data_IF_036505471163
#
_entry.id   IF_036505471163
#
_cell.length_a   1.000
_cell.length_b   1.000
_cell.length_c   1.000
_cell.angle_alpha   90.00
_cell.angle_beta   90.00
_cell.angle_gamma   90.00
#
_symmetry.space_group_name_H-M   'P 1'
#
loop_
_entity.id
_entity.type
_entity.pdbx_description
1 polymer ?
#
# COMPACT_ATOMS: atom_id res chain seq x y z
N UNK A 1 -6.67 -23.12 8.81
CA UNK A 1 -5.85 -21.79 8.79
C UNK A 1 -5.90 -20.75 9.72
N UNK A 2 -7.19 -20.76 10.55
CA UNK A 2 -6.97 -19.97 11.76
C UNK A 2 -6.17 -20.16 13.06
N UNK A 3 -5.32 -21.66 13.19
CA UNK A 3 -4.67 -21.94 13.89
C UNK A 3 -3.56 -21.27 15.16
N UNK A 4 -2.72 -20.28 13.83
CA UNK A 4 -1.80 -19.29 14.29
C UNK A 4 -2.11 -17.79 14.29
N UNK A 5 -3.47 -17.43 13.99
CA UNK A 5 -4.11 -15.99 14.12
C UNK A 5 -3.18 -15.63 15.55
N UNK A 6 -3.74 -15.95 16.31
CA UNK A 6 -3.31 -15.51 18.07
C UNK A 6 -1.83 -15.44 17.95
N UNK A 7 -1.07 -16.03 17.13
CA UNK A 7 0.58 -15.79 17.09
C UNK A 7 0.93 -14.58 15.96
N UNK A 8 -0.26 -14.63 14.84
CA UNK A 8 0.32 -13.72 14.19
C UNK A 8 0.22 -11.93 14.73
N UNK A 9 -1.59 -12.50 15.74
CA UNK A 9 -1.60 -11.06 16.80
C UNK A 9 -0.46 -10.33 17.41
N UNK A 10 -0.15 -11.74 17.97
CA UNK A 10 0.94 -11.53 18.52
C UNK A 10 2.72 -10.89 18.24
N UNK A 11 2.86 -11.39 17.06
CA UNK A 11 4.00 -10.92 16.80
C UNK A 11 3.83 -9.48 16.02
N UNK A 12 2.50 -9.79 15.47
CA UNK A 12 2.00 -8.11 14.58
C UNK A 12 1.92 -7.22 16.36
N UNK A 13 2.08 -7.13 17.00
CA UNK A 13 1.67 -6.13 18.08
C UNK A 13 3.36 -5.84 18.82
N UNK A 14 4.32 -6.83 18.44
CA UNK A 14 5.61 -6.87 19.67
C UNK A 14 6.55 -6.30 18.21
N UNK A 15 6.17 -6.50 16.89
CA UNK A 15 6.84 -5.50 15.57
C UNK A 15 5.99 -4.09 15.44
N UNK A 16 5.05 -4.17 15.77
CA UNK A 16 4.85 -2.29 16.17
C UNK A 16 5.68 -1.63 17.12
N UNK A 17 5.73 -0.58 16.09
CA UNK A 17 6.46 0.39 17.18
C UNK A 17 6.05 0.88 18.45
N UNK A 18 6.72 0.36 19.38
CA UNK A 18 6.58 0.38 21.02
C UNK A 18 6.32 1.69 20.84
N UNK A 19 5.19 2.08 22.12
CA UNK A 19 4.96 3.94 22.48
C UNK A 19 5.83 4.27 22.99
N UNK A 20 7.09 3.35 23.43
CA UNK A 20 8.23 3.82 24.27
C UNK A 20 9.44 4.54 24.01
N UNK A 21 9.17 4.68 22.07
CA UNK A 21 10.00 6.13 21.65
C UNK A 21 9.29 7.42 21.52
N UNK A 22 7.99 7.54 22.49
CA UNK A 22 6.99 9.08 22.04
C UNK A 22 7.85 9.50 22.66
N UNK A 23 8.94 9.93 23.81
CA UNK A 23 9.56 10.90 24.25
C UNK A 23 10.83 10.96 23.90
N UNK A 24 11.60 10.40 22.77
CA UNK A 24 12.72 10.76 22.23
C UNK A 24 12.17 11.73 20.99
N UNK A 25 11.12 12.36 20.59
CA UNK A 25 11.15 12.87 19.18
C UNK A 25 10.36 13.74 19.22
N UNK A 26 10.10 14.68 20.26
CA UNK A 26 9.86 16.79 20.41
C UNK A 26 10.65 17.06 18.62
N UNK A 27 10.08 16.37 17.43
CA UNK A 27 10.01 17.18 16.44
C UNK A 27 8.81 16.63 16.12
N UNK A 28 7.97 17.81 15.78
CA UNK A 28 6.74 17.28 15.48
C UNK A 28 7.18 17.22 13.84
N UNK A 29 6.51 16.00 13.89
CA UNK A 29 6.55 15.28 12.42
C UNK A 29 4.90 15.27 12.75
N UNK A 30 5.04 16.78 11.42
CA UNK A 30 4.20 17.68 10.81
C UNK A 30 3.08 16.42 9.58
N UNK A 31 2.64 15.14 9.91
CA UNK A 31 1.71 14.43 9.05
C UNK A 31 0.70 15.30 8.26
N UNK A 32 1.66 16.25 7.27
CA UNK A 32 1.26 16.63 6.64
C UNK A 32 -0.05 15.51 5.44
N UNK A 33 -0.85 15.67 4.94
CA UNK A 33 -2.11 14.99 4.08
C UNK A 33 -1.04 14.62 3.15
N UNK A 34 -1.27 13.84 2.16
CA UNK A 34 -0.44 13.85 0.62
C UNK A 34 -0.95 15.02 -0.20
N UNK A 35 -2.31 15.52 -0.23
CA UNK A 35 -2.62 16.71 -1.04
C UNK A 35 -1.41 18.41 -0.15
N UNK A 36 -1.22 17.83 1.20
CA UNK A 36 -0.67 19.14 1.46
C UNK A 36 1.13 18.77 1.35
N UNK A 37 1.49 17.64 1.04
CA UNK A 37 2.70 16.92 1.24
C UNK A 37 3.10 17.13 -0.32
N UNK A 38 2.12 17.63 -1.50
CA UNK A 38 2.82 17.64 -2.77
C UNK A 38 2.62 18.84 -2.69
N UNK A 39 1.51 19.92 -2.31
CA UNK A 39 2.10 21.32 -2.32
C UNK A 39 3.08 22.12 -1.85
N UNK A 40 3.50 21.36 -0.65
CA UNK A 40 4.59 21.83 -0.05
C UNK A 40 6.08 21.52 -0.84
N UNK A 41 6.10 20.18 -1.30
CA UNK A 41 7.50 19.71 -2.29
C UNK A 41 7.36 20.13 -3.62
N UNK A 42 6.28 21.09 -4.62
CA UNK A 42 6.09 22.02 -5.34
C UNK A 42 6.96 23.43 -5.29
N UNK A 43 6.16 23.59 -3.75
CA UNK A 43 6.75 25.14 -3.06
C UNK A 43 8.30 25.05 -3.16
N UNK A 44 8.72 23.62 -2.39
CA UNK A 44 10.42 23.70 -1.79
C UNK A 44 11.17 23.85 -3.26
N UNK A 45 10.48 23.32 -4.55
CA UNK A 45 11.44 22.65 -5.61
C UNK A 45 11.69 24.11 -6.65
N UNK A 46 10.43 25.12 -6.13
CA UNK A 46 10.33 26.59 -6.78
C UNK A 46 11.34 27.19 -6.18
N UNK A 47 11.51 27.60 -4.84
CA UNK A 47 12.75 27.71 -3.72
C UNK A 47 13.71 27.97 -4.45
N UNK A 48 14.03 26.42 -4.31
CA UNK A 48 15.52 25.67 -5.22
C UNK A 48 15.63 26.63 -6.51
N UNK A 49 14.93 26.53 -7.35
CA UNK A 49 14.85 26.85 -8.60
C UNK A 49 15.20 29.04 -8.81
N UNK A 50 14.61 29.59 -7.40
CA UNK A 50 14.27 30.88 -7.21
C UNK A 50 15.61 31.51 -6.17
N UNK A 51 16.31 30.56 -5.79
CA UNK A 51 17.67 30.94 -5.16
C UNK A 51 18.65 30.53 -6.10
N UNK A 52 18.65 29.64 -7.07
CA UNK A 52 19.56 29.06 -8.10
C UNK A 52 19.55 30.69 -8.75
N UNK A 53 18.64 31.26 -9.71
CA UNK A 53 18.40 32.51 -10.27
C UNK A 53 18.84 33.54 -9.60
N UNK A 54 19.02 33.50 -8.07
CA UNK A 54 19.21 34.81 -7.63
C UNK A 54 20.68 34.60 -7.38
N UNK A 55 21.21 33.32 -7.07
CA UNK A 55 22.97 33.00 -7.49
C UNK A 55 23.41 33.31 -8.19
N UNK A 56 23.09 33.19 -9.78
CA UNK A 56 23.36 33.49 -10.84
C UNK A 56 23.55 35.34 -11.14
N UNK A 57 22.55 35.37 -10.83
CA UNK A 57 22.08 36.68 -10.76
C UNK A 57 23.58 37.51 -10.00
N UNK A 58 23.38 36.95 -9.06
CA UNK A 58 24.57 37.79 -7.93
C UNK A 58 25.95 37.59 -8.59
N UNK A 59 26.57 36.76 -9.06
CA UNK A 59 27.57 36.02 -10.19
C UNK A 59 28.00 37.14 -11.14
N UNK A 60 26.46 37.92 -11.96
CA UNK A 60 26.48 38.87 -12.86
C UNK A 60 26.31 38.36 -14.03
N UNK A 61 25.33 37.35 -14.24
CA UNK A 61 24.89 36.62 -15.34
C UNK A 61 23.87 37.24 -16.26
N UNK A 62 23.61 37.42 -17.30
CA UNK A 62 22.28 38.32 -17.93
C UNK A 62 21.18 37.06 -18.07
N UNK A 63 20.51 38.18 -17.89
CA UNK A 63 19.16 37.14 -18.41
C UNK A 63 18.64 36.40 -18.93
N UNK A 64 19.35 36.55 -20.80
CA UNK A 64 19.07 35.89 -21.23
C UNK A 64 20.36 34.48 -21.31
N UNK A 65 21.00 34.69 -20.44
CA UNK A 65 22.16 33.26 -20.11
C UNK A 65 21.40 32.71 -19.01
N UNK A 66 21.00 33.48 -17.75
CA UNK A 66 20.15 32.63 -16.76
C UNK A 66 18.87 31.89 -17.30
N UNK A 67 18.17 32.30 -18.48
CA UNK A 67 17.46 31.55 -18.98
C UNK A 67 17.66 30.41 -19.45
N UNK A 68 19.08 30.81 -20.14
CA UNK A 68 19.62 29.00 -20.89
C UNK A 68 20.24 28.18 -20.06
N UNK A 69 20.70 28.51 -18.84
CA UNK A 69 21.20 27.69 -17.56
C UNK A 69 20.12 26.96 -17.03
N UNK A 70 19.05 27.69 -16.55
CA UNK A 70 18.08 26.84 -15.91
C UNK A 70 16.85 26.28 -16.58
N UNK A 71 16.81 26.88 -17.75
CA UNK A 71 15.80 26.51 -18.63
C UNK A 71 14.16 27.05 -18.36
N UNK A 72 15.08 28.47 -17.66
CA UNK A 72 13.05 29.10 -17.20
C UNK A 72 13.13 30.58 -17.84
N UNK A 73 11.71 30.41 -18.25
CA UNK A 73 11.50 32.04 -19.28
C UNK A 73 12.17 33.33 -19.10
N UNK A 74 12.81 33.64 -20.15
CA UNK A 74 12.75 35.22 -19.51
C UNK A 74 12.20 36.40 -18.54
N UNK A 75 10.73 36.05 -18.59
CA UNK A 75 9.74 36.69 -18.15
C UNK A 75 9.75 36.10 -16.73
N UNK A 76 10.07 35.12 -16.45
CA UNK A 76 10.24 34.25 -14.83
C UNK A 76 11.30 34.64 -14.20
N UNK A 77 12.38 34.56 -15.34
CA UNK A 77 14.06 35.30 -14.63
C UNK A 77 13.74 36.84 -14.02
N UNK A 78 13.47 37.50 -15.10
CA UNK A 78 13.33 39.09 -14.74
C UNK A 78 12.19 39.57 -13.68
N UNK A 79 11.25 38.66 -13.45
CA UNK A 79 10.34 39.01 -12.13
C UNK A 79 10.58 38.59 -11.16
N UNK A 80 11.29 37.21 -11.09
CA UNK A 80 12.21 36.65 -9.79
C UNK A 80 13.25 37.41 -9.08
N UNK A 81 13.95 38.46 -10.33
CA UNK A 81 15.36 39.29 -9.77
C UNK A 81 14.70 40.20 -9.33
N UNK A 82 13.80 41.04 -9.78
CA UNK A 82 12.78 42.23 -9.19
C UNK A 82 12.00 41.94 -8.62
N UNK A 83 11.53 40.82 -7.85
CA UNK A 83 11.26 40.38 -6.87
C UNK A 83 12.24 40.37 -4.96
N UNK A 84 11.96 41.40 -4.64
CA UNK A 84 12.94 41.52 -2.82
C UNK A 84 12.44 40.40 -2.40
N UNK A 85 11.57 39.46 -2.30
CA UNK A 85 11.19 38.02 -1.43
C UNK A 85 11.29 37.17 -2.45
N UNK A 86 11.17 35.86 -2.16
CA UNK A 86 10.03 34.68 -2.29
C UNK A 86 8.82 34.79 -3.11
N UNK A 87 8.40 35.15 -4.65
CA UNK A 87 7.17 35.21 -5.06
C UNK A 87 6.61 34.08 -4.73
N UNK A 88 5.73 33.80 -3.77
CA UNK A 88 4.77 32.65 -3.72
C UNK A 88 3.94 32.72 -4.67
N UNK A 89 2.96 31.49 -4.97
CA UNK A 89 2.23 31.38 -5.73
C UNK A 89 0.40 32.10 -4.67
N UNK A 90 0.23 33.36 -5.67
CA UNK A 90 -0.91 34.04 -5.14
C UNK A 90 -1.68 32.74 -5.37
N UNK A 91 -2.30 32.18 -4.03
CA UNK A 91 -3.40 31.12 -3.63
C UNK A 91 -4.37 32.29 -3.45
N UNK A 92 -5.36 32.97 -4.34
CA UNK A 92 -6.72 33.16 -4.09
C UNK A 92 -7.21 33.27 -2.87
N UNK A 93 -7.47 33.52 -2.01
CA UNK A 93 -7.80 33.70 -0.38
C UNK A 93 -9.50 33.21 -1.05
N UNK A 94 -9.76 31.42 0.01
CA UNK A 94 -10.89 30.99 -0.19
C UNK A 94 -12.01 31.84 0.03
N UNK A 95 -12.33 32.16 -1.27
CA UNK A 95 -13.84 33.05 -1.01
C UNK A 95 -14.57 32.56 0.35
N UNK A 96 -15.23 33.54 1.08
CA UNK A 96 -15.66 33.34 2.16
C UNK A 96 -17.23 32.33 1.76
N UNK A 97 -16.79 31.38 2.96
CA UNK A 97 -18.04 30.55 2.69
C UNK A 97 -19.52 30.54 3.54
N UNK A 98 -20.77 29.97 2.98
CA UNK A 98 -21.64 30.51 3.23
C UNK A 98 -22.01 29.77 4.98
N UNK A 99 -21.07 29.34 5.56
CA UNK A 99 -20.90 28.57 6.83
C UNK A 99 -19.98 29.94 7.51
N UNK A 100 -19.01 31.00 7.06
CA UNK A 100 -18.67 31.67 8.26
C UNK A 100 -18.83 32.53 8.70
N UNK A 101 -20.01 33.35 8.18
CA UNK A 101 -20.83 34.04 9.63
C UNK A 101 -21.26 33.22 10.51
N UNK A 102 -21.43 32.02 10.24
CA UNK A 102 -21.69 30.75 11.64
C UNK A 102 -21.37 30.08 12.32
N UNK A 103 -19.60 30.18 12.14
CA UNK A 103 -18.49 29.77 12.43
C UNK A 103 -18.46 30.11 14.63
N UNK A 104 -18.96 30.76 14.76
CA UNK A 104 -18.51 31.37 16.12
C UNK A 104 -19.98 30.68 16.87
N UNK A 105 -21.16 30.43 16.32
CA UNK A 105 -22.30 29.94 16.80
C UNK A 105 -21.96 28.66 16.62
N UNK A 106 -21.57 27.51 15.41
CA UNK A 106 -21.05 26.58 15.57
C UNK A 106 -20.29 25.78 16.40
N UNK A 107 -19.18 26.75 16.91
CA UNK A 107 -17.99 26.26 17.92
C UNK A 107 -18.99 26.36 18.66
N UNK A 108 -19.53 27.12 19.46
CA UNK A 108 -20.65 27.13 21.13
C UNK A 108 -21.40 26.00 20.96
N UNK A 109 -22.03 25.41 20.09
CA UNK A 109 -23.00 24.37 19.81
C UNK A 109 -21.81 23.21 20.34
N UNK A 110 -20.89 23.19 19.23
CA UNK A 110 -19.67 21.93 19.51
C UNK A 110 -19.18 21.92 21.00
N UNK A 111 -19.12 22.89 21.63
CA UNK A 111 -18.18 23.07 23.15
C UNK A 111 -19.67 22.84 23.67
N UNK A 112 -20.89 23.10 23.92
CA UNK A 112 -22.41 22.01 24.75
C UNK A 112 -22.33 20.81 24.34
N UNK A 113 -21.59 20.23 23.39
CA UNK A 113 -21.73 18.97 22.72
C UNK A 113 -22.83 18.26 22.41
N UNK A 114 -23.54 19.60 21.45
CA UNK A 114 -24.87 19.34 20.39
C UNK A 114 -24.01 18.84 19.27
N UNK A 115 -24.11 17.57 18.46
CA UNK A 115 -23.15 17.18 17.44
C UNK A 115 -24.39 16.32 16.31
N UNK A 116 -25.44 16.75 16.52
CA UNK A 116 -26.48 16.41 15.85
C UNK A 116 -27.23 17.50 14.34
N UNK A 117 -25.61 16.99 13.33
CA UNK A 117 -25.78 18.03 12.26
C UNK A 117 -27.10 18.85 11.62
N UNK A 118 -28.35 17.41 12.16
CA UNK A 118 -29.53 17.45 11.03
C UNK A 118 -30.16 18.67 12.32
N UNK A 119 -30.15 18.55 13.43
CA UNK A 119 -30.36 19.62 14.40
C UNK A 119 -30.24 20.84 14.44
N UNK A 120 -28.78 20.59 14.22
CA UNK A 120 -28.34 21.89 13.87
C UNK A 120 -28.27 22.78 12.52
N UNK A 121 -28.57 22.17 11.63
CA UNK A 121 -29.36 22.90 10.61
C UNK A 121 -30.50 23.40 10.71
N UNK A 122 -31.16 22.04 11.38
CA UNK A 122 -32.95 23.26 11.27
C UNK A 122 -32.71 24.59 12.13
N UNK A 123 -31.97 25.13 13.31
CA UNK A 123 -31.52 25.80 14.23
C UNK A 123 -31.26 26.97 13.33
N UNK A 124 -30.23 26.33 12.54
CA UNK A 124 -29.54 27.54 11.35
C UNK A 124 -30.54 28.15 10.46
N UNK A 125 -31.48 27.37 9.91
CA UNK A 125 -32.18 27.84 8.84
C UNK A 125 -33.39 28.80 9.41
N UNK A 126 -33.84 28.38 10.56
CA UNK A 126 -34.66 29.22 11.92
C UNK A 126 -34.34 30.57 11.94
N UNK A 127 -33.19 30.53 12.12
CA UNK A 127 -32.18 31.90 12.30
C UNK A 127 -31.59 32.53 11.36
N UNK A 128 -32.37 32.16 9.53
CA UNK A 128 -31.74 32.74 8.66
C UNK A 128 -30.55 32.00 7.54
N UNK A 129 -30.24 30.77 7.83
CA UNK A 129 -29.38 30.37 7.56
C UNK A 129 -30.02 29.93 5.64
N UNK A 130 -28.83 29.79 4.42
CA UNK A 130 -29.72 29.72 3.45
C UNK A 130 -28.89 28.49 2.71
N UNK A 131 -28.53 28.03 3.74
CA UNK A 131 -27.82 26.75 2.85
C UNK A 131 -28.00 25.32 2.95
N UNK A 132 -27.58 24.18 2.59
CA UNK A 132 -27.95 22.64 2.63
C UNK A 132 -27.44 22.46 4.07
N UNK A 133 -28.22 21.35 3.94
CA UNK A 133 -28.03 20.32 5.34
C UNK A 133 -27.09 19.68 5.05
N UNK A 134 -26.55 19.29 3.76
CA UNK A 134 -24.82 18.42 3.55
C UNK A 134 -23.70 19.32 4.06
N UNK A 135 -23.79 20.40 3.70
CA UNK A 135 -22.81 21.75 4.69
C UNK A 135 -22.96 21.70 5.64
N UNK A 136 -23.80 21.77 6.46
CA UNK A 136 -23.21 22.04 8.19
C UNK A 136 -22.83 20.31 8.57
N UNK A 137 -23.07 19.41 7.67
CA UNK A 137 -23.03 18.20 8.47
C UNK A 137 -21.48 17.54 7.58
N UNK A 138 -21.24 18.13 6.76
CA UNK A 138 -19.79 18.76 6.69
C UNK A 138 -18.58 19.15 7.58
N UNK A 139 -19.54 19.98 8.16
CA UNK A 139 -18.46 20.72 9.16
C UNK A 139 -18.28 20.27 10.61
N UNK A 140 -19.90 19.55 10.69
CA UNK A 140 -19.87 18.53 12.04
C UNK A 140 -18.99 17.08 11.92
N UNK A 141 -18.72 16.73 11.03
CA UNK A 141 -17.77 15.91 10.40
C UNK A 141 -16.67 16.37 10.37
N UNK A 142 -16.09 17.34 10.49
CA UNK A 142 -14.66 17.74 10.63
C UNK A 142 -14.91 18.06 11.85
N UNK A 143 -15.37 18.02 13.15
CA UNK A 143 -15.24 18.07 14.32
C UNK A 143 -14.67 16.92 15.06
N UNK A 144 -15.30 15.86 14.81
CA UNK A 144 -14.58 14.44 14.64
C UNK A 144 -13.57 14.13 14.14
N UNK A 145 -13.31 14.61 13.11
CA UNK A 145 -12.05 14.53 12.29
C UNK A 145 -10.81 15.51 13.24
N UNK A 146 -11.22 16.53 14.12
CA UNK A 146 -10.44 17.05 14.87
C UNK A 146 -10.04 16.78 16.27
N UNK A 147 -11.22 16.27 16.99
CA UNK A 147 -11.38 15.88 18.17
C UNK A 147 -10.53 14.17 18.34
N UNK A 148 -10.69 13.44 17.44
CA UNK A 148 -10.00 11.92 17.40
C UNK A 148 -8.69 12.42 17.21
N UNK A 149 -7.89 12.77 17.83
CA UNK A 149 -5.97 12.75 17.54
C UNK A 149 -5.88 11.27 16.37
N UNK A 150 -4.83 11.24 15.33
CA UNK A 150 -4.95 10.33 15.00
C UNK A 150 -4.81 9.05 15.52
N UNK A 151 -6.02 8.42 14.94
CA UNK A 151 -5.97 7.06 15.56
C UNK A 151 -5.32 6.28 14.80
N UNK A 152 -4.14 5.75 15.42
CA UNK A 152 -3.08 5.27 14.66
C UNK A 152 -3.55 4.03 14.39
N UNK A 153 -3.77 3.77 12.95
CA UNK A 153 -4.90 2.99 12.33
C UNK A 153 -4.27 1.70 12.76
N UNK A 154 -5.37 0.78 13.58
CA UNK A 154 -4.50 -0.02 14.49
C UNK A 154 -4.45 -1.51 13.36
N UNK A 155 -2.63 -1.37 13.20
CA UNK A 155 -1.56 -1.90 12.48
C UNK A 155 -2.24 -2.84 12.16
N UNK A 156 -2.58 -2.95 10.39
CA UNK A 156 -3.22 -3.71 9.55
C UNK A 156 -2.69 -4.86 9.73
N UNK A 157 -3.08 -6.09 10.84
CA UNK A 157 -2.77 -7.44 10.93
C UNK A 157 -2.48 -7.59 9.59
N UNK A 158 -1.66 -8.49 9.26
CA UNK A 158 -1.41 -9.25 8.33
C UNK A 158 -2.33 -10.60 8.23
N UNK A 159 -3.22 -10.88 7.15
CA UNK A 159 -3.80 -11.98 6.90
C UNK A 159 -3.49 -13.08 7.10
N UNK A 160 -3.75 -14.12 7.42
CA UNK A 160 -3.18 -16.05 7.33
C UNK A 160 -2.51 -15.93 5.89
N UNK A 161 -3.04 -15.58 5.19
CA UNK A 161 -2.51 -15.60 3.53
C UNK A 161 -1.30 -15.11 3.47
N UNK A 162 -1.60 -13.45 3.76
CA UNK A 162 -0.33 -13.01 3.46
C UNK A 162 0.64 -13.41 4.37
N UNK A 163 0.97 -13.86 5.32
CA UNK A 163 1.84 -14.46 6.24
C UNK A 163 2.49 -15.94 5.47
N UNK A 164 1.39 -16.70 4.87
CA UNK A 164 1.70 -17.67 4.00
C UNK A 164 2.70 -17.74 3.01
N UNK A 165 2.43 -16.56 2.07
CA UNK A 165 3.46 -16.23 0.94
C UNK A 165 4.95 -15.41 1.80
N UNK A 166 4.81 -14.51 2.96
CA UNK A 166 6.48 -14.43 3.58
C UNK A 166 7.03 -15.29 3.62
N UNK A 167 6.38 -16.64 4.06
CA UNK A 167 6.92 -17.98 4.74
C UNK A 167 7.60 -18.67 2.96
N UNK A 168 7.36 -18.03 1.72
CA UNK A 168 7.89 -18.49 0.36
C UNK A 168 8.72 -17.49 0.14
N UNK A 169 10.16 -17.33 0.31
CA UNK A 169 10.76 -16.00 -0.54
C UNK A 169 10.81 -15.59 -1.97
N UNK A 170 10.36 -16.42 -2.18
CA UNK A 170 10.33 -16.00 -3.66
C UNK A 170 8.81 -15.56 -4.29
N UNK A 171 7.83 -15.28 -3.12
CA UNK A 171 6.16 -14.93 -3.36
C UNK A 171 6.01 -13.45 -2.72
N UNK A 172 7.42 -12.74 -1.81
CA UNK A 172 7.42 -11.70 -1.62
C UNK A 172 7.26 -10.55 -2.37
N UNK A 173 6.37 -9.69 -1.89
CA UNK A 173 6.08 -8.42 -2.60
C UNK A 173 7.01 -7.32 -2.23
N UNK A 174 7.39 -6.78 -3.47
CA UNK A 174 8.48 -5.66 -3.58
C UNK A 174 7.88 -4.54 -2.32
N UNK A 175 9.32 -4.20 -1.79
CA UNK A 175 8.95 -3.13 -1.05
C UNK A 175 8.56 -3.69 0.77
N UNK A 176 8.29 -4.72 0.87
CA UNK A 176 7.68 -5.06 2.30
C UNK A 176 8.92 -6.25 2.60
N UNK A 177 10.34 -6.31 1.85
CA UNK A 177 10.91 -7.40 2.18
C UNK A 177 11.46 -7.76 3.52
N UNK A 178 12.24 -6.27 4.32
CA UNK A 178 12.72 -5.87 5.65
C UNK A 178 11.62 -6.18 7.07
N UNK A 179 10.01 -5.76 6.46
CA UNK A 179 9.36 -6.35 7.74
C UNK A 179 8.93 -7.54 7.77
N UNK A 180 8.36 -8.44 6.43
CA UNK A 180 8.23 -9.48 6.05
C UNK A 180 8.98 -10.46 6.85
N UNK A 181 10.76 -9.81 6.53
CA UNK A 181 11.79 -11.01 6.91
C UNK A 181 11.83 -11.24 8.42
N UNK A 182 12.01 -10.07 9.25
CA UNK A 182 11.39 -10.00 10.60
C UNK A 182 10.48 -10.68 11.46
N UNK A 183 9.30 -10.37 10.79
CA UNK A 183 7.98 -11.03 10.73
C UNK A 183 8.07 -12.45 10.92
N UNK A 184 8.66 -13.23 9.41
CA UNK A 184 8.35 -14.40 9.69
C UNK A 184 9.64 -14.68 10.94
N UNK A 185 10.84 -14.30 11.08
CA UNK A 185 11.81 -14.79 11.63
C UNK A 185 11.14 -14.23 13.41
N UNK A 186 10.37 -13.74 13.57
CA UNK A 186 9.99 -13.99 14.89
C UNK A 186 8.39 -14.96 15.06
N UNK A 187 7.95 -15.41 13.91
CA UNK A 187 6.79 -16.51 14.19
C UNK A 187 8.36 -17.96 13.89
N UNK A 188 8.95 -17.81 13.49
CA UNK A 188 9.85 -18.92 13.41
C UNK A 188 10.51 -19.12 14.90
N UNK A 189 10.43 -18.03 15.64
CA UNK A 189 11.39 -18.21 16.85
C UNK A 189 10.57 -18.80 18.10
N UNK A 190 8.60 -18.07 18.10
CA UNK A 190 7.96 -18.28 18.54
C UNK A 190 7.61 -20.17 18.56
N UNK A 191 7.65 -20.58 16.75
CA UNK A 191 6.79 -22.15 17.00
C UNK A 191 7.78 -22.84 15.68
N UNK A 192 8.64 -23.83 16.32
CA UNK A 192 9.65 -24.38 15.47
C UNK A 192 8.92 -25.20 14.59
N UNK A 193 7.52 -25.42 14.68
CA UNK A 193 6.78 -26.50 13.23
C UNK A 193 7.05 -25.55 12.16
N UNK A 194 6.84 -24.03 12.80
CA UNK A 194 6.59 -22.90 11.25
C UNK A 194 8.00 -22.86 10.63
N UNK A 195 9.37 -23.04 11.25
CA UNK A 195 10.67 -22.73 10.67
C UNK A 195 10.79 -24.31 10.11
N UNK A 196 10.36 -25.44 10.59
CA UNK A 196 10.98 -26.66 10.16
C UNK A 196 9.96 -26.51 8.96
N UNK A 197 8.92 -26.00 8.49
CA UNK A 197 7.82 -26.18 7.15
C UNK A 197 8.98 -25.71 6.26
N UNK A 198 8.98 -23.90 6.91
CA UNK A 198 9.58 -22.92 6.20
C UNK A 198 10.66 -23.74 5.68
N UNK A 199 11.86 -24.62 6.35
CA UNK A 199 12.93 -25.39 5.84
C UNK A 199 12.83 -26.13 4.88
N UNK A 200 11.32 -27.00 5.05
CA UNK A 200 11.35 -27.89 3.87
C UNK A 200 10.79 -27.36 2.60
N UNK A 201 10.23 -26.30 2.43
CA UNK A 201 9.88 -25.73 1.28
C UNK A 201 10.96 -24.84 1.28
N UNK A 202 11.63 -24.38 1.51
CA UNK A 202 12.72 -23.59 1.00
C UNK A 202 13.91 -24.72 0.36
N UNK A 203 14.14 -26.01 0.86
CA UNK A 203 14.79 -26.65 0.28
C UNK A 203 13.85 -27.63 -0.63
N UNK A 204 12.75 -27.60 -1.08
CA UNK A 204 12.13 -28.27 -2.10
C UNK A 204 12.81 -27.16 -2.85
N UNK A 205 12.14 -25.40 -2.86
CA UNK A 205 12.28 -24.71 -4.12
C UNK A 205 13.60 -24.86 -4.51
N UNK A 206 14.74 -25.29 -3.81
CA UNK A 206 16.15 -24.76 -4.10
C UNK A 206 16.51 -26.13 -4.93
N UNK A 207 15.49 -27.57 -4.68
CA UNK A 207 16.08 -28.44 -5.36
C UNK A 207 15.37 -28.40 -6.44
N UNK A 208 14.23 -27.81 -7.17
CA UNK A 208 13.38 -27.13 -8.60
C UNK A 208 14.41 -26.47 -9.40
N UNK A 209 14.88 -24.95 -8.35
CA UNK A 209 16.02 -24.40 -8.88
C UNK A 209 17.33 -25.28 -9.75
N UNK A 210 17.86 -25.74 -8.88
CA UNK A 210 18.94 -26.38 -9.32
C UNK A 210 19.00 -27.63 -9.78
N UNK A 211 18.25 -28.23 -9.78
CA UNK A 211 17.14 -29.10 -11.16
C UNK A 211 18.06 -30.65 -10.09
N UNK A 212 18.31 -30.74 -9.31
CA UNK A 212 19.05 -31.88 -8.84
C UNK A 212 17.59 -32.59 -7.57
N UNK A 213 17.92 -34.17 -8.80
CA UNK A 213 17.07 -35.25 -8.98
C UNK A 213 17.31 -35.82 -7.89
N UNK A 214 18.34 -36.36 -7.11
CA UNK A 214 19.02 -36.89 -6.32
C UNK A 214 18.67 -36.51 -4.64
N UNK A 215 17.98 -35.61 -4.93
CA UNK A 215 17.42 -34.85 -2.87
C UNK A 215 16.61 -35.36 -2.70
N UNK A 216 15.27 -35.62 -4.06
CA UNK A 216 13.97 -35.76 -3.87
C UNK A 216 13.71 -36.45 -2.83
N UNK A 217 14.45 -37.69 -2.84
CA UNK A 217 13.45 -38.86 -1.89
C UNK A 217 14.37 -38.74 -0.50
N UNK A 218 15.36 -37.72 -0.67
CA UNK A 218 16.01 -37.44 1.12
C UNK A 218 14.59 -36.51 1.63
N UNK A 219 14.28 -35.49 0.09
CA UNK A 219 13.24 -34.50 1.26
C UNK A 219 12.09 -35.38 1.42
N UNK A 220 11.24 -36.42 0.86
CA UNK A 220 10.02 -36.93 1.26
C UNK A 220 10.72 -38.08 2.65
N UNK A 221 11.88 -38.53 2.68
CA UNK A 221 12.27 -38.72 3.74
C UNK A 221 12.21 -38.08 5.09
N UNK A 222 12.76 -36.51 4.84
CA UNK A 222 12.58 -35.41 5.74
C UNK A 222 11.44 -35.13 6.28
N UNK A 223 10.13 -34.83 5.31
CA UNK A 223 9.13 -34.62 4.92
C UNK A 223 8.33 -35.76 6.61
N UNK A 224 8.63 -37.09 6.08
CA UNK A 224 8.00 -38.01 6.72
C UNK A 224 8.50 -37.68 8.12
N UNK A 225 9.89 -37.38 8.59
CA UNK A 225 10.05 -37.86 9.59
C UNK A 225 9.81 -36.16 11.02
N UNK A 226 9.44 -34.99 9.61
CA UNK A 226 9.26 -33.64 10.66
C UNK A 226 7.84 -33.74 10.90
N UNK A 227 7.36 -34.43 11.67
CA UNK A 227 5.75 -35.01 11.99
C UNK A 227 4.59 -33.67 11.49
N UNK A 228 4.81 -33.22 10.65
CA UNK A 228 3.87 -32.21 10.12
C UNK A 228 2.92 -32.50 9.26
N UNK A 229 2.06 -33.08 9.87
CA UNK A 229 0.63 -33.75 9.02
C UNK A 229 0.23 -33.30 7.63
N UNK A 230 0.10 -32.29 7.47
CA UNK A 230 -0.33 -31.01 6.55
C UNK A 230 0.47 -31.75 5.30
N UNK A 231 1.84 -31.44 5.14
CA UNK A 231 2.78 -31.29 4.59
C UNK A 231 3.26 -33.10 4.28
N UNK A 232 2.92 -34.11 5.76
CA UNK A 232 2.68 -35.73 4.75
C UNK A 232 1.95 -36.09 4.21
N UNK A 233 0.85 -35.27 4.34
CA UNK A 233 -0.08 -35.64 3.33
C UNK A 233 -0.16 -34.92 1.64
N UNK A 234 0.61 -34.25 1.76
CA UNK A 234 0.93 -33.80 0.23
C UNK A 234 2.21 -34.14 0.10
N UNK A 235 3.14 -34.31 0.83
CA UNK A 235 4.52 -35.76 0.14
C UNK A 235 3.82 -36.71 -0.34
N UNK A 236 3.12 -37.39 0.24
CA UNK A 236 2.70 -38.79 -0.27
C UNK A 236 2.07 -38.59 -1.39
N UNK A 237 0.93 -37.48 -1.80
CA UNK A 237 0.16 -37.53 -2.91
C UNK A 237 1.42 -36.82 -3.99
N UNK A 238 2.39 -36.22 -3.35
CA UNK A 238 3.40 -36.57 -4.63
C UNK A 238 4.17 -37.70 -4.78
N UNK A 239 4.68 -38.23 -4.04
CA UNK A 239 5.54 -39.14 -3.96
C UNK A 239 5.40 -40.39 -4.94
N UNK A 240 3.18 -40.37 -5.37
CA UNK A 240 2.69 -40.93 -5.72
C UNK A 240 2.80 -40.97 -7.15
N UNK A 241 3.49 -39.09 -7.85
CA UNK A 241 3.28 -39.08 -8.90
C UNK A 241 4.80 -38.73 -8.92
N UNK A 242 6.05 -39.39 -8.43
CA UNK A 242 7.26 -38.82 -8.28
C UNK A 242 8.04 -38.92 -9.69
N UNK A 243 7.67 -40.16 -10.81
CA UNK A 243 8.11 -39.77 -11.73
C UNK A 243 7.56 -38.70 -12.86
N UNK A 244 6.48 -38.07 -12.97
CA UNK A 244 6.20 -36.84 -13.18
C UNK A 244 6.88 -35.81 -12.72
N UNK A 245 7.26 -35.05 -11.00
CA UNK A 245 7.86 -34.53 -10.55
C UNK A 245 9.25 -34.60 -11.54
N UNK A 246 10.02 -35.46 -11.06
CA UNK A 246 11.58 -35.77 -11.33
C UNK A 246 11.38 -35.52 -13.23
N UNK A 247 10.71 -35.48 -14.15
CA UNK A 247 10.33 -35.49 -15.32
C UNK A 247 10.57 -33.76 -15.41
N UNK A 248 9.46 -33.12 -14.42
CA UNK A 248 9.31 -31.59 -14.16
C UNK A 248 10.62 -30.67 -13.82
N UNK A 249 11.28 -31.71 -13.09
CA UNK A 249 12.87 -30.88 -12.45
C UNK A 249 13.76 -31.24 -13.74
N UNK A 250 13.81 -32.45 -13.89
CA UNK A 250 15.44 -31.57 -15.10
C UNK A 250 14.64 -31.64 -16.64
N UNK A 251 13.50 -31.62 -17.16
CA UNK A 251 13.04 -31.46 -18.43
C UNK A 251 13.40 -29.25 -18.68
N UNK A 252 13.43 -29.50 -19.94
CA UNK A 252 13.69 -28.03 -20.24
C UNK A 252 12.52 -27.35 -20.51
N UNK A 253 11.01 -28.53 -20.99
CA UNK A 253 9.79 -28.39 -21.39
C UNK A 253 8.81 -28.65 -19.78
N UNK A 254 7.73 -27.41 -20.20
CA UNK A 254 6.85 -28.12 -19.12
C UNK A 254 5.68 -27.46 -20.07
N UNK A 255 5.05 -28.11 -19.24
CA UNK A 255 3.57 -28.26 -19.74
C UNK A 255 2.55 -26.77 -19.10
N UNK A 256 3.19 -26.16 -18.13
CA UNK A 256 2.73 -25.01 -17.16
C UNK A 256 1.77 -23.75 -18.59
N UNK A 257 2.56 -23.84 -19.86
CA UNK A 257 1.84 -22.65 -20.22
C UNK A 257 0.59 -23.14 -20.71
N UNK A 258 0.50 -24.31 -21.82
CA UNK A 258 -0.67 -24.80 -21.75
C UNK A 258 -1.62 -25.20 -21.25
N UNK A 259 -1.36 -25.59 -19.79
CA UNK A 259 -2.19 -25.69 -18.43
C UNK A 259 -2.83 -24.50 -18.17
N UNK A 260 -1.75 -23.28 -18.33
CA UNK A 260 -2.52 -22.00 -18.22
C UNK A 260 -3.40 -21.45 -19.21
N UNK A 261 -3.36 -21.58 -20.51
CA UNK A 261 -4.05 -21.93 -21.83
C UNK A 261 -5.14 -22.59 -20.87
N UNK A 262 -5.25 -23.63 -21.34
CA UNK A 262 -6.55 -24.98 -20.69
C UNK A 262 -7.01 -23.97 -19.56
N UNK A 263 -6.64 -23.70 -18.35
CA UNK A 263 -7.35 -22.69 -17.52
C UNK A 263 -7.93 -21.59 -17.88
N UNK A 264 -7.41 -20.95 -18.08
CA UNK A 264 -8.28 -19.78 -19.03
C UNK A 264 -9.17 -19.83 -19.97
N UNK A 265 -9.39 -20.85 -20.67
CA UNK A 265 -10.58 -21.45 -21.13
C UNK A 265 -11.25 -22.33 -20.59
N UNK A 266 -11.28 -23.11 -19.72
CA UNK A 266 -12.22 -23.84 -18.71
C UNK A 266 -12.93 -22.36 -18.06
N UNK A 267 -12.39 -21.28 -17.40
CA UNK A 267 -12.61 -20.32 -16.90
C UNK A 267 -14.02 -19.46 -17.85
N UNK A 268 -13.59 -18.90 -19.38
CA UNK A 268 -14.36 -18.54 -19.89
C UNK A 268 -15.89 -19.52 -20.19
N UNK A 269 -15.35 -20.94 -20.21
CA UNK A 269 -16.35 -21.57 -20.07
C UNK A 269 -17.37 -22.37 -19.42
N UNK A 270 -17.03 -21.24 -18.01
CA UNK A 270 -17.30 -21.82 -16.72
C UNK A 270 -18.28 -20.86 -16.75
N UNK A 271 -18.07 -19.23 -16.86
CA UNK A 271 -18.32 -17.74 -16.97
C UNK A 271 -19.95 -17.91 -18.07
N UNK A 272 -19.99 -19.01 -19.16
CA UNK A 272 -20.70 -19.20 -20.00
C UNK A 272 -21.86 -20.52 -19.64
N UNK A 273 -21.29 -20.68 -18.31
CA UNK A 273 -22.11 -22.19 -17.55
C UNK A 273 -21.94 -23.57 -18.81
N UNK A 274 -20.85 -23.99 -19.43
CA UNK A 274 -21.13 -24.62 -20.05
C UNK A 274 -21.21 -24.76 -21.57
N UNK A 275 -22.01 -23.27 -21.74
CA UNK A 275 -23.03 -23.30 -23.08
C UNK A 275 -22.53 -22.88 -24.18
N UNK A 276 -21.26 -22.42 -23.81
CA UNK A 276 -20.72 -21.66 -25.86
C UNK A 276 -20.11 -22.83 -26.29
N UNK A 277 -20.57 -22.59 -27.85
CA UNK A 277 -20.46 -23.61 -28.62
C UNK A 277 -18.86 -22.95 -29.23
N UNK A 278 -18.06 -23.67 -29.62
CA UNK A 278 -16.48 -23.64 -30.28
C UNK A 278 -16.59 -21.99 -30.93
N UNK A 279 -17.49 -21.50 -32.04
CA UNK A 279 -17.10 -19.99 -32.48
C UNK A 279 -17.41 -19.18 -31.24
N UNK A 280 -17.78 -19.26 -30.26
CA UNK A 280 -18.37 -18.19 -29.05
C UNK A 280 -16.97 -18.13 -28.32
N UNK A 281 -16.53 -19.40 -28.14
CA UNK A 281 -15.23 -19.31 -27.45
C UNK A 281 -14.34 -19.27 -28.58
N UNK A 282 -14.11 -19.43 -29.54
CA UNK A 282 -12.83 -18.50 -30.02
C UNK A 282 -12.87 -17.16 -30.57
N UNK A 283 -14.36 -16.38 -30.36
CA UNK A 283 -14.41 -15.25 -30.36
C UNK A 283 -13.46 -15.04 -29.25
N UNK A 284 -14.08 -14.69 -27.97
CA UNK A 284 -13.62 -14.85 -26.86
C UNK A 284 -12.25 -14.91 -26.17
N UNK A 285 -11.72 -15.88 -26.81
CA UNK A 285 -10.32 -16.27 -26.12
C UNK A 285 -9.49 -14.93 -27.48
N UNK A 286 -9.99 -14.75 -28.62
CA UNK A 286 -9.28 -14.02 -29.64
C UNK A 286 -9.28 -12.64 -29.40
N UNK A 287 -10.39 -12.10 -28.70
CA UNK A 287 -11.23 -10.53 -28.65
C UNK A 287 -10.71 -10.53 -27.23
N UNK A 288 -9.70 -10.58 -26.46
CA UNK A 288 -9.64 -9.94 -25.38
C UNK A 288 -10.33 -8.64 -24.39
N UNK A 289 -11.38 -8.04 -25.25
CA UNK A 289 -11.60 -7.01 -24.83
C UNK A 289 -13.51 -6.74 -25.25
N UNK A 290 -13.81 -6.85 -24.46
CA UNK A 290 -14.89 -6.12 -23.60
C UNK A 290 -14.83 -6.48 -22.41
#
# INVERSE_FOLDING_TARGET
MYRHMPLIRQVATELSPKKQDAEASLIPVSTLRRPERIKQQRRDKRYQRWTEVDSLHKRGYGIREISRITGLSRVTVRRWIQSKAFPEISTKPPKPGLLDPWHEWLERQRIKGNHNARQLWREMVDAGFAGSETTVRDAVAKWRKQANAPVVAPTRLPSASRVSRWLMPWRMIRGEENYASRFIESMCQKEPQLKMAQQLSHDFYRMLKTKNKSQLNQWFSDVSQSGLVDLQRVAVGMEADATAIHEAIVSRWSNGVVEGHVNRLKMLKRQMYGRAGFELLRRRVMSPLA
#
